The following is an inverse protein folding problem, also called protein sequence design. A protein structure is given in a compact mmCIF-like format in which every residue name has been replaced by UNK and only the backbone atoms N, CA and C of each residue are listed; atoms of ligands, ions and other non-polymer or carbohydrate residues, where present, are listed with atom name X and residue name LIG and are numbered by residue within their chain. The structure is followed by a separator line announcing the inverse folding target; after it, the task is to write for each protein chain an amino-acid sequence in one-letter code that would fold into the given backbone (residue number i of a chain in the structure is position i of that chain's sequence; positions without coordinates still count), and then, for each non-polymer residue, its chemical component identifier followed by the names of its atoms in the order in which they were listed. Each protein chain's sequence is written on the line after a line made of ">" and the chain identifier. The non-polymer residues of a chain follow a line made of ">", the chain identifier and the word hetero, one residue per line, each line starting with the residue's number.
data_IF_135121898067
#
_entry.id   IF_135121898067
#
_cell.length_a   1.000
_cell.length_b   1.000
_cell.length_c   1.000
_cell.angle_alpha   90.00
_cell.angle_beta   90.00
_cell.angle_gamma   90.00
#
_symmetry.space_group_name_H-M   'P 1'
#
loop_
_entity.id
_entity.type
_entity.pdbx_description
1 polymer ?
#
# COMPACT_ATOMS: atom_id res chain seq x y z
N UNK A 1 -23.75 -36.86 -1.57
CA UNK A 1 -23.02 -36.10 -1.84
C UNK A 1 -22.90 -34.85 -1.32
N UNK A 2 -24.02 -34.08 -1.42
CA UNK A 2 -23.88 -32.85 -0.92
C UNK A 2 -23.31 -32.60 0.80
N UNK A 3 -23.84 -33.64 1.66
CA UNK A 3 -23.39 -33.44 3.01
C UNK A 3 -21.84 -33.74 3.23
N UNK A 4 -21.39 -33.97 2.25
CA UNK A 4 -20.04 -34.32 2.55
C UNK A 4 -19.05 -32.91 2.48
N UNK A 5 -19.41 -32.26 0.73
CA UNK A 5 -19.35 -30.45 0.99
C UNK A 5 -19.63 -30.12 1.52
N UNK A 6 -20.72 -29.95 2.65
CA UNK A 6 -20.92 -28.89 3.72
C UNK A 6 -19.52 -29.16 4.55
N UNK A 7 -19.44 -30.79 5.27
CA UNK A 7 -18.25 -31.30 6.00
C UNK A 7 -16.89 -30.79 5.65
N UNK A 8 -16.38 -30.63 4.43
CA UNK A 8 -15.06 -29.94 4.09
C UNK A 8 -15.15 -28.32 4.38
N UNK A 9 -16.05 -27.86 4.89
CA UNK A 9 -15.77 -26.53 4.97
C UNK A 9 -16.04 -26.14 6.41
N UNK A 10 -14.72 -26.92 6.66
CA UNK A 10 -14.40 -26.52 8.59
C UNK A 10 -14.29 -24.92 8.38
N UNK A 11 -15.00 -24.35 9.76
CA UNK A 11 -15.19 -22.85 10.05
C UNK A 11 -13.54 -22.85 10.36
N UNK A 12 -12.76 -23.27 10.85
CA UNK A 12 -11.33 -22.48 11.27
C UNK A 12 -10.64 -22.72 9.93
N UNK A 13 -11.00 -22.42 9.07
CA UNK A 13 -10.37 -22.28 7.89
C UNK A 13 -10.04 -20.91 7.09
N UNK A 14 -11.27 -20.41 7.55
CA UNK A 14 -11.07 -18.61 7.38
C UNK A 14 -10.42 -18.30 8.38
N UNK A 15 -9.41 -17.39 7.81
CA UNK A 15 -8.41 -16.78 7.91
C UNK A 15 -8.90 -15.36 8.74
N UNK A 16 -9.13 -15.54 9.78
CA UNK A 16 -9.69 -14.39 10.46
C UNK A 16 -10.65 -14.73 11.55
N UNK A 17 -10.83 -16.33 11.58
CA UNK A 17 -12.11 -17.04 12.61
C UNK A 17 -11.18 -17.05 13.50
N UNK A 18 -9.59 -17.52 14.00
CA UNK A 18 -9.31 -17.61 15.32
C UNK A 18 -9.15 -16.92 16.16
N UNK A 19 -9.43 -16.81 17.47
CA UNK A 19 -9.79 -15.91 18.53
C UNK A 19 -8.15 -15.25 19.05
N UNK A 20 -7.27 -16.02 18.41
CA UNK A 20 -5.60 -16.17 18.54
C UNK A 20 -5.35 -14.96 17.50
N UNK A 21 -5.71 -15.21 16.55
CA UNK A 21 -5.67 -13.64 15.55
C UNK A 21 -5.84 -12.59 15.96
N UNK A 22 -6.84 -12.42 16.45
CA UNK A 22 -7.09 -11.22 17.41
C UNK A 22 -6.26 -11.15 18.42
N UNK A 23 -5.68 -11.80 18.85
CA UNK A 23 -4.48 -11.19 20.09
C UNK A 23 -3.36 -10.53 19.52
N UNK A 24 -2.96 -10.51 17.92
CA UNK A 24 -1.67 -10.18 17.48
C UNK A 24 -2.21 -8.83 17.02
N UNK A 25 -3.83 -8.58 16.74
CA UNK A 25 -3.88 -7.03 16.48
C UNK A 25 -3.98 -6.30 17.64
N UNK A 26 -3.87 -6.64 18.79
CA UNK A 26 -3.94 -6.10 20.16
C UNK A 26 -2.51 -5.36 20.20
N UNK A 27 -1.11 -5.65 19.82
CA UNK A 27 0.22 -5.19 20.09
C UNK A 27 -0.54 -4.09 19.00
N UNK A 28 -0.43 -4.24 17.77
CA UNK A 28 0.15 -2.79 16.79
C UNK A 28 -0.91 -1.95 17.52
N UNK A 29 -2.29 -2.07 17.35
CA UNK A 29 -3.40 -1.41 18.27
C UNK A 29 -2.65 -0.37 19.16
N UNK A 30 -2.40 -1.07 20.41
CA UNK A 30 -1.35 -0.61 21.09
C UNK A 30 -0.44 0.18 21.59
N UNK A 31 0.48 0.24 20.32
CA UNK A 31 1.78 0.67 20.19
C UNK A 31 1.04 1.98 19.38
N UNK A 32 0.22 1.76 18.22
CA UNK A 32 -0.41 3.11 17.76
C UNK A 32 -0.95 3.87 18.42
N UNK A 33 -1.49 4.02 19.14
CA UNK A 33 -2.23 4.53 20.21
C UNK A 33 -1.02 5.10 21.33
N UNK A 34 -0.01 4.32 21.82
CA UNK A 34 0.63 4.85 22.57
C UNK A 34 1.48 5.78 21.94
N UNK A 35 1.94 5.69 20.27
CA UNK A 35 2.83 6.60 19.39
C UNK A 35 2.11 7.47 19.73
N UNK A 36 0.46 7.78 18.98
CA UNK A 36 -0.12 8.76 19.06
C UNK A 36 -0.10 9.70 20.25
N UNK A 37 -0.04 9.21 21.55
CA UNK A 37 -0.22 10.15 22.53
C UNK A 37 1.07 10.80 22.88
N UNK A 38 1.94 9.56 22.76
CA UNK A 38 3.54 10.52 22.65
C UNK A 38 3.98 11.41 21.65
N UNK A 39 3.31 11.79 20.59
CA UNK A 39 3.46 12.45 19.58
C UNK A 39 2.12 13.92 20.00
N UNK A 40 1.14 13.64 20.60
CA UNK A 40 0.64 14.76 21.01
C UNK A 40 1.03 15.53 22.34
N UNK A 41 1.78 15.23 23.05
CA UNK A 41 2.93 15.49 24.29
C UNK A 41 3.99 16.31 23.75
N UNK A 42 4.45 15.32 22.68
CA UNK A 42 5.91 16.34 22.33
C UNK A 42 5.39 17.63 21.21
N UNK A 43 4.54 17.35 20.37
CA UNK A 43 4.28 18.21 19.63
C UNK A 43 2.87 19.04 19.61
N UNK A 44 2.49 19.60 20.53
CA UNK A 44 0.91 20.18 20.63
C UNK A 44 0.42 21.07 19.30
N UNK A 45 1.16 20.97 18.39
CA UNK A 45 0.64 21.53 16.68
C UNK A 45 -0.01 20.52 15.85
N UNK A 46 0.53 19.21 16.16
CA UNK A 46 -0.15 18.30 15.53
C UNK A 46 -1.55 18.38 16.08
N UNK A 47 -2.32 18.75 16.81
CA UNK A 47 -3.95 18.86 17.34
C UNK A 47 -4.57 20.12 16.62
N UNK A 48 -3.46 21.28 15.82
CA UNK A 48 -3.90 22.09 15.25
C UNK A 48 -4.59 22.25 14.22
N UNK A 49 -5.49 22.86 13.28
CA UNK A 49 -5.71 22.43 12.10
C UNK A 49 -5.04 22.30 10.73
N UNK A 50 -3.83 22.38 10.33
CA UNK A 50 -2.46 22.60 10.18
C UNK A 50 -1.44 21.42 10.45
N UNK A 51 -1.83 20.97 11.15
CA UNK A 51 -1.10 19.55 11.68
C UNK A 51 -1.97 18.82 11.04
N UNK A 52 -3.30 18.43 11.39
CA UNK A 52 -3.63 17.14 11.27
C UNK A 52 -4.08 17.63 9.37
N UNK A 53 -4.04 18.35 8.99
CA UNK A 53 -4.26 18.98 7.28
C UNK A 53 -2.64 18.13 7.05
N UNK A 54 -1.69 18.43 7.52
CA UNK A 54 -0.56 17.82 6.98
C UNK A 54 -0.08 16.36 7.31
N UNK A 55 -0.62 15.85 8.46
CA UNK A 55 -1.35 14.49 8.74
C UNK A 55 -1.81 13.53 8.09
N UNK A 56 -3.20 14.26 7.27
CA UNK A 56 -3.77 13.78 6.51
C UNK A 56 -2.91 13.31 5.02
N UNK A 57 -2.40 14.33 4.42
CA UNK A 57 -1.54 14.57 3.39
C UNK A 57 -0.78 13.45 3.58
N UNK A 58 -0.21 13.48 4.53
CA UNK A 58 1.44 12.49 4.30
C UNK A 58 0.72 10.82 4.32
N UNK A 59 -0.32 10.86 5.38
CA UNK A 59 -0.88 9.46 5.19
C UNK A 59 -1.38 8.95 3.99
N UNK A 60 -1.76 10.08 3.24
CA UNK A 60 -2.71 9.45 1.88
C UNK A 60 -1.85 8.16 1.04
N UNK A 61 -0.48 9.07 0.85
CA UNK A 61 -0.23 7.92 0.01
C UNK A 61 0.00 5.96 0.51
N UNK A 62 0.16 6.06 1.77
CA UNK A 62 0.30 4.95 2.32
C UNK A 62 -0.89 4.28 2.57
N UNK A 63 -2.21 4.91 2.87
CA UNK A 63 -3.43 4.75 2.69
C UNK A 63 -4.18 3.85 1.14
N UNK A 64 -3.76 4.54 0.89
CA UNK A 64 -3.61 3.85 -0.92
C UNK A 64 -3.18 2.86 -1.21
N UNK A 65 -1.33 2.79 -1.09
CA UNK A 65 -0.91 2.01 -1.01
C UNK A 65 -1.47 0.19 -0.23
N UNK A 66 -1.97 0.72 0.68
CA UNK A 66 -2.77 -0.49 1.41
C UNK A 66 -4.03 -0.78 0.65
N UNK A 67 -4.49 -0.17 0.46
CA UNK A 67 -5.75 -0.40 -0.58
C UNK A 67 -5.55 -0.89 -1.52
N UNK A 68 -4.27 -0.48 -2.53
CA UNK A 68 -3.85 -1.57 -3.41
C UNK A 68 -3.31 -2.79 -3.34
N UNK A 69 -2.47 -3.05 -2.00
CA UNK A 69 -2.36 -4.57 -1.60
C UNK A 69 -2.90 -5.30 -1.35
N UNK A 70 -4.24 -4.27 -0.20
CA UNK A 70 -5.43 -5.14 0.19
C UNK A 70 -6.35 -6.18 -1.31
N UNK A 71 -6.48 -5.21 -2.31
CA UNK A 71 -6.84 -5.65 -3.81
C UNK A 71 -6.34 -6.58 -4.25
N UNK A 72 -5.07 -6.39 -4.22
CA UNK A 72 -3.64 -7.78 -4.94
C UNK A 72 -3.88 -8.82 -4.14
N UNK A 73 -3.89 -8.95 -2.81
CA UNK A 73 -4.40 -10.21 -1.88
C UNK A 73 -5.54 -10.97 -2.05
N UNK A 74 -6.77 -10.18 -2.09
CA UNK A 74 -7.80 -10.66 -2.26
C UNK A 74 -8.06 -11.48 -4.17
N UNK A 75 -7.11 -10.41 -4.70
CA UNK A 75 -7.56 -11.45 -6.14
C UNK A 75 -6.41 -12.70 -6.13
N UNK A 76 -6.06 -13.11 -5.11
CA UNK A 76 -6.16 -14.84 -4.45
C UNK A 76 -4.26 -14.87 -5.02
N UNK A 77 -3.40 -14.30 -5.19
CA UNK A 77 -2.18 -14.40 -5.50
C UNK A 77 -1.38 -13.66 -4.43
N UNK A 78 -1.15 -14.22 -3.29
CA UNK A 78 -0.41 -13.81 -1.91
C UNK A 78 0.85 -13.30 -2.54
N UNK A 79 1.29 -12.30 -3.11
CA UNK A 79 2.56 -12.17 -3.73
C UNK A 79 2.41 -10.61 -2.77
N UNK A 80 3.49 -10.73 -1.52
CA UNK A 80 3.40 -9.10 -1.29
C UNK A 80 4.40 -8.46 -2.23
N UNK A 81 4.00 -7.08 -2.94
CA UNK A 81 4.59 -6.53 -4.03
C UNK A 81 5.47 -5.23 -3.56
N UNK A 82 6.52 -5.78 -3.12
CA UNK A 82 7.49 -5.23 -2.30
C UNK A 82 8.13 -3.56 -3.63
N UNK A 83 7.91 -3.28 -4.69
CA UNK A 83 8.02 -2.50 -5.51
C UNK A 83 7.09 -1.28 -5.25
N UNK A 84 6.15 -0.90 -4.49
CA UNK A 84 5.03 -0.01 -4.17
C UNK A 84 5.98 1.05 -3.58
N UNK A 85 6.65 0.16 -2.55
CA UNK A 85 7.31 1.74 -1.62
C UNK A 85 8.68 2.33 -2.74
N UNK A 86 9.81 1.61 -3.57
CA UNK A 86 10.15 2.37 -4.54
C UNK A 86 9.54 3.08 -5.77
N UNK A 87 8.64 2.52 -6.12
CA UNK A 87 7.98 3.10 -7.08
C UNK A 87 7.36 4.87 -6.72
N UNK A 88 6.73 4.73 -5.96
CA UNK A 88 6.08 5.76 -4.69
C UNK A 88 7.45 6.50 -5.40
N UNK A 89 8.33 6.84 -4.17
CA UNK A 89 9.68 7.31 -4.29
C UNK A 89 10.26 7.74 -5.76
N UNK A 90 10.57 6.70 -6.75
CA UNK A 90 10.35 7.02 -8.03
C UNK A 90 9.83 7.58 -8.61
N UNK A 91 8.40 7.92 -8.67
CA UNK A 91 7.12 8.99 -9.32
C UNK A 91 7.32 10.37 -8.75
N UNK A 92 7.74 10.14 -7.05
CA UNK A 92 8.13 11.76 -6.33
C UNK A 92 8.80 12.19 -6.78
N UNK A 93 10.25 11.94 -7.44
CA UNK A 93 11.67 12.36 -7.56
C UNK A 93 11.27 12.65 -9.18
N UNK A 94 10.57 11.62 -10.05
CA UNK A 94 10.42 12.37 -10.93
C UNK A 94 9.90 13.53 -11.37
N UNK A 95 8.44 13.44 -10.64
CA UNK A 95 7.08 14.71 -10.83
C UNK A 95 8.05 15.52 -11.00
N UNK A 96 8.82 15.83 -9.38
CA UNK A 96 9.63 16.91 -8.52
C UNK A 96 10.16 17.51 -9.51
N UNK A 97 11.28 16.53 -10.54
CA UNK A 97 12.10 17.05 -11.18
C UNK A 97 11.48 17.89 -12.34
N UNK A 98 10.36 17.12 -13.18
CA UNK A 98 9.58 17.66 -14.11
C UNK A 98 9.03 19.28 -14.08
N UNK A 99 8.39 18.88 -12.73
CA UNK A 99 7.81 20.54 -11.95
C UNK A 99 9.07 21.41 -12.05
N UNK A 100 10.60 21.22 -11.56
CA UNK A 100 11.06 21.94 -11.22
C UNK A 100 12.05 22.41 -13.05
N UNK A 101 11.87 21.63 -13.90
CA UNK A 101 12.51 21.57 -15.52
C UNK A 101 11.23 22.76 -15.62
N UNK A 102 10.25 22.91 -15.28
CA UNK A 102 8.91 23.97 -15.89
C UNK A 102 8.28 23.03 -17.18
N UNK A 103 8.07 21.57 -17.39
CA UNK A 103 7.28 20.75 -18.21
C UNK A 103 5.97 20.54 -17.52
N UNK A 104 6.15 20.83 -16.08
CA UNK A 104 5.03 20.68 -15.56
C UNK A 104 4.24 21.69 -14.89
N UNK A 105 3.16 22.77 -14.98
CA UNK A 105 3.21 23.51 -13.89
C UNK A 105 1.50 23.24 -13.38
N UNK A 106 0.71 22.44 -13.94
CA UNK A 106 -0.88 22.16 -13.47
C UNK A 106 -1.10 21.09 -12.45
N UNK A 107 -1.57 20.68 -11.38
CA UNK A 107 -1.94 19.98 -11.01
C UNK A 107 -2.53 18.42 -11.07
N UNK A 108 -3.06 19.05 -12.31
CA UNK A 108 -3.99 17.81 -13.71
C UNK A 108 -2.81 17.46 -14.20
N UNK A 109 -1.41 18.01 -14.97
CA UNK A 109 -0.63 17.41 -15.66
C UNK A 109 0.09 16.62 -14.46
N UNK A 110 0.78 17.29 -13.33
CA UNK A 110 1.00 16.28 -11.89
C UNK A 110 0.28 14.88 -11.85
N UNK A 111 -1.07 15.07 -11.77
CA UNK A 111 -1.81 13.42 -11.68
C UNK A 111 -1.60 12.75 -13.23
N UNK A 112 -1.52 13.60 -13.84
CA UNK A 112 -1.84 12.68 -15.39
C UNK A 112 -0.56 11.59 -15.55
N UNK A 113 0.98 12.66 -15.15
CA UNK A 113 2.37 12.29 -16.05
C UNK A 113 2.35 11.10 -14.67
N UNK A 114 2.07 11.41 -13.00
CA UNK A 114 2.02 10.18 -12.16
C UNK A 114 1.63 9.21 -12.35
N UNK A 115 0.34 9.10 -12.70
CA UNK A 115 -0.33 8.01 -13.45
C UNK A 115 0.06 7.21 -14.82
N UNK A 116 0.60 8.14 -15.84
CA UNK A 116 1.12 7.69 -17.02
C UNK A 116 3.02 6.84 -16.46
N UNK A 117 3.64 7.17 -15.20
CA UNK A 117 4.68 6.61 -14.75
C UNK A 117 3.89 5.68 -14.48
N UNK A 118 3.04 5.17 -13.40
CA UNK A 118 2.80 4.04 -12.80
C UNK A 118 1.82 2.94 -13.67
N UNK A 119 1.08 3.36 -14.93
CA UNK A 119 0.90 2.30 -15.37
C UNK A 119 1.88 1.90 -16.35
N UNK A 120 2.86 2.73 -16.70
CA UNK A 120 3.61 2.08 -17.50
C UNK A 120 5.25 1.08 -17.22
N UNK A 121 5.09 1.61 -15.53
CA UNK A 121 6.00 0.67 -14.62
C UNK A 121 5.32 -0.55 -14.28
N UNK A 122 3.93 -0.50 -14.02
CA UNK A 122 3.18 -2.12 -13.80
C UNK A 122 3.31 -2.73 -15.04
N UNK A 123 2.79 -2.15 -16.13
CA UNK A 123 2.56 -2.98 -17.49
C UNK A 123 4.10 -3.44 -17.69
N UNK A 124 5.50 -2.92 -17.59
CA UNK A 124 6.67 -3.78 -18.00
C UNK A 124 7.02 -4.69 -16.64
N UNK A 125 6.67 -4.51 -15.55
CA UNK A 125 6.65 -5.50 -14.51
C UNK A 125 5.81 -6.90 -14.75
N UNK A 126 4.25 -6.60 -15.06
CA UNK A 126 3.38 -7.45 -15.85
C UNK A 126 4.52 -8.79 -16.59
N UNK A 127 4.85 -7.60 -17.54
CA UNK A 127 5.35 -8.16 -18.82
C UNK A 127 6.52 -9.35 -18.56
N UNK A 128 7.56 -8.95 -17.56
CA UNK A 128 8.70 -9.58 -16.80
C UNK A 128 8.11 -10.99 -16.38
N UNK A 129 7.49 -10.59 -15.62
CA UNK A 129 6.40 -11.88 -14.73
C UNK A 129 5.56 -12.81 -15.97
N UNK A 130 5.12 -12.63 -16.54
CA UNK A 130 4.51 -13.50 -17.42
C UNK A 130 5.34 -14.12 -18.71
N UNK A 131 6.55 -13.21 -18.88
CA UNK A 131 7.46 -13.81 -19.83
C UNK A 131 8.54 -14.64 -19.26
N UNK A 132 9.23 -14.42 -18.05
CA UNK A 132 10.12 -15.04 -17.67
C UNK A 132 9.66 -16.17 -16.90
N UNK A 133 8.06 -15.65 -16.44
CA UNK A 133 7.67 -16.93 -15.24
C UNK A 133 8.38 -16.65 -13.76
N UNK A 134 9.22 -16.27 -13.76
CA UNK A 134 9.73 -16.00 -12.26
C UNK A 134 8.67 -15.42 -11.20
N UNK A 135 9.18 -15.97 -9.84
CA UNK A 135 8.03 -15.39 -8.89
C UNK A 135 8.15 -13.92 -8.96
N UNK A 136 7.04 -13.39 -8.39
CA UNK A 136 6.80 -11.88 -8.57
C UNK A 136 7.21 -11.07 -7.62
N UNK A 137 8.07 -11.55 -6.07
CA UNK A 137 8.61 -11.38 -5.49
C UNK A 137 10.27 -10.98 -5.79
N UNK A 138 10.55 -11.61 -6.94
CA UNK A 138 11.66 -11.97 -7.04
C UNK A 138 11.89 -10.38 -7.99
N UNK A 139 10.71 -10.26 -9.03
CA UNK A 139 10.90 -8.72 -10.14
C UNK A 139 10.21 -7.81 -9.15
N UNK A 140 9.93 -7.96 -8.37
CA UNK A 140 9.90 -6.63 -7.13
C UNK A 140 10.90 -5.94 -6.52
N UNK A 141 12.08 -7.47 -5.95
CA UNK A 141 12.83 -6.51 -5.42
C UNK A 141 14.15 -6.53 -6.84
N UNK A 142 14.28 -7.01 -7.45
CA UNK A 142 15.14 -6.34 -8.79
C UNK A 142 15.18 -5.02 -9.47
N UNK A 143 13.49 -5.04 -9.71
CA UNK A 143 12.88 -3.57 -10.29
C UNK A 143 13.44 -2.15 -9.01
#
# INVERSE_FOLDING_TARGET
>A
MVNQLVAAIKPSQIPGSDPQSTKYLIVPIFIFFALMIFAMIRGPQIISGSGIGTAIMVSTPLILATYALTALALAGRVTVDLSIGPLIGFINVTTIQLYAAGYIQSPVAYFICALAIGVIYQFLYALIVIFIRVQPIIVALSM
#
